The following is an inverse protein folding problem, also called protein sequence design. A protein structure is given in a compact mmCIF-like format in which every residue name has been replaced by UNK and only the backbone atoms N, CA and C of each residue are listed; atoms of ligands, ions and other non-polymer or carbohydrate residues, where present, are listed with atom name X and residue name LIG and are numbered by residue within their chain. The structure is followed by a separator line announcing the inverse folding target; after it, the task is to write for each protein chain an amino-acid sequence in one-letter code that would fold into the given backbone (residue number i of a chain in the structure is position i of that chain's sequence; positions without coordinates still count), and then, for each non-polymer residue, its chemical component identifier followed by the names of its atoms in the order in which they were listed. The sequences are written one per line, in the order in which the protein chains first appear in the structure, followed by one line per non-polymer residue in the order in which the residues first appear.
data_IF_738712754499
#
_entry.id   IF_738712754499
#
_cell.length_a   1.000
_cell.length_b   1.000
_cell.length_c   1.000
_cell.angle_alpha   90.00
_cell.angle_beta   90.00
_cell.angle_gamma   90.00
#
_symmetry.space_group_name_H-M   'P 1'
#
loop_
_entity.id
_entity.type
_entity.pdbx_description
1 polymer ?
#
# COMPACT_ATOMS: atom_id res chain seq x y z
N UNK A 1 2.93 -19.25 -30.71
CA UNK A 1 2.53 -20.64 -29.65
C UNK A 1 0.63 -20.75 -29.58
N UNK A 2 0.40 -21.57 -29.70
CA UNK A 2 -1.34 -21.87 -28.95
C UNK A 2 -1.33 -21.16 -27.83
N UNK A 3 -2.48 -20.63 -27.51
CA UNK A 3 -3.23 -19.55 -26.63
C UNK A 3 -3.12 -21.00 -25.44
N UNK A 4 -3.17 -21.88 -25.44
CA UNK A 4 -3.64 -23.27 -24.38
C UNK A 4 -1.97 -23.14 -23.77
N UNK A 5 -1.06 -23.33 -24.57
CA UNK A 5 0.32 -23.76 -23.67
C UNK A 5 1.14 -22.26 -22.99
N UNK A 6 0.76 -20.65 -23.02
CA UNK A 6 0.69 -20.09 -22.46
C UNK A 6 0.16 -20.19 -21.31
N UNK A 7 -1.26 -20.27 -21.29
CA UNK A 7 -1.98 -20.46 -19.83
C UNK A 7 -1.09 -21.49 -19.10
N UNK A 8 -0.71 -22.48 -19.39
CA UNK A 8 -0.42 -23.87 -18.74
C UNK A 8 1.34 -23.37 -18.21
N UNK A 9 1.79 -22.34 -18.80
CA UNK A 9 3.16 -21.56 -18.60
C UNK A 9 3.18 -21.25 -17.11
N UNK A 10 2.57 -19.86 -17.33
CA UNK A 10 1.26 -19.51 -16.31
C UNK A 10 1.15 -20.18 -15.29
N UNK A 11 0.25 -21.16 -14.81
CA UNK A 11 0.09 -21.87 -13.93
C UNK A 11 1.33 -22.74 -13.20
N UNK A 12 2.62 -23.18 -14.13
CA UNK A 12 3.50 -23.76 -13.52
C UNK A 12 4.37 -22.71 -13.11
N UNK A 13 4.35 -20.96 -13.43
CA UNK A 13 4.69 -19.99 -12.51
C UNK A 13 3.96 -19.66 -11.58
N UNK A 14 2.40 -19.69 -11.39
CA UNK A 14 1.83 -19.78 -10.14
C UNK A 14 2.58 -20.60 -8.98
N UNK A 15 2.43 -21.94 -9.50
CA UNK A 15 2.68 -23.02 -8.50
C UNK A 15 4.27 -22.42 -7.73
N UNK A 16 4.66 -21.78 -8.37
CA UNK A 16 6.44 -21.10 -7.41
C UNK A 16 6.04 -20.28 -6.97
N UNK A 17 5.38 -19.54 -7.55
CA UNK A 17 5.35 -17.57 -6.87
C UNK A 17 4.20 -17.48 -6.10
N UNK A 18 3.33 -18.20 -5.93
CA UNK A 18 1.55 -18.34 -5.75
C UNK A 18 0.71 -17.58 -6.30
N UNK A 19 0.01 -17.11 -6.40
CA UNK A 19 -1.04 -16.51 -8.31
C UNK A 19 -0.59 -15.16 -8.61
N UNK A 20 -0.45 -15.16 -9.50
CA UNK A 20 -0.46 -13.95 -9.84
C UNK A 20 -1.24 -13.03 -10.08
N UNK A 21 -0.52 -11.35 -9.53
CA UNK A 21 -1.74 -10.56 -9.41
C UNK A 21 -2.21 -10.39 -10.96
N UNK A 22 -3.64 -10.08 -11.11
CA UNK A 22 -4.02 -9.63 -12.37
C UNK A 22 -3.59 -8.76 -13.63
N UNK A 23 -2.84 -7.71 -13.44
CA UNK A 23 -2.26 -6.74 -14.07
C UNK A 23 -0.68 -7.88 -14.48
N UNK A 24 0.29 -8.54 -13.77
CA UNK A 24 0.92 -8.96 -14.41
C UNK A 24 0.64 -10.37 -15.20
N UNK A 25 -0.41 -11.01 -15.12
CA UNK A 25 -0.84 -11.73 -16.01
C UNK A 25 -1.39 -11.08 -17.54
N UNK A 26 -2.31 -10.22 -17.32
CA UNK A 26 -2.24 -9.47 -18.15
C UNK A 26 -1.24 -8.76 -19.29
N UNK A 27 -0.13 -8.45 -18.46
CA UNK A 27 1.28 -8.25 -18.74
C UNK A 27 2.31 -9.35 -19.44
N UNK A 28 1.91 -10.37 -19.03
CA UNK A 28 2.05 -11.40 -19.34
C UNK A 28 2.11 -11.86 -21.27
N UNK A 29 0.52 -11.70 -21.06
CA UNK A 29 -0.09 -11.92 -22.57
C UNK A 29 -0.64 -11.01 -23.27
N UNK A 30 -0.45 -9.70 -22.99
CA UNK A 30 -0.50 -8.47 -23.99
C UNK A 30 0.07 -9.05 -25.02
N UNK A 31 -0.59 -8.84 -26.17
CA UNK A 31 -0.19 -8.26 -27.54
C UNK A 31 -0.37 -6.85 -28.21
N UNK A 32 -1.23 -5.85 -27.07
CA UNK A 32 -0.87 -4.43 -27.38
C UNK A 32 0.15 -3.68 -26.37
N UNK A 33 -0.10 -2.42 -27.08
CA UNK A 33 1.50 -1.29 -25.97
C UNK A 33 1.40 -1.62 -24.86
N UNK A 34 2.49 -2.30 -24.59
CA UNK A 34 2.82 -2.29 -23.07
C UNK A 34 2.95 -0.85 -22.20
N UNK A 35 3.91 -0.28 -22.89
CA UNK A 35 3.74 1.40 -22.22
C UNK A 35 2.69 2.09 -22.27
N UNK A 36 1.25 1.90 -22.82
CA UNK A 36 0.38 2.28 -22.28
C UNK A 36 -0.25 1.50 -21.01
N UNK A 37 -0.09 0.15 -20.94
CA UNK A 37 -0.82 -0.48 -20.18
C UNK A 37 -0.03 -0.21 -18.71
N UNK A 38 0.91 0.12 -18.86
CA UNK A 38 2.29 0.72 -17.52
C UNK A 38 1.50 2.29 -16.98
N UNK A 39 1.09 2.89 -18.54
CA UNK A 39 0.85 4.13 -18.02
C UNK A 39 -0.43 3.97 -17.25
N UNK A 40 -1.06 3.15 -17.45
CA UNK A 40 -2.83 3.18 -16.54
C UNK A 40 -2.54 2.53 -15.44
N UNK A 41 -2.08 1.40 -15.50
CA UNK A 41 -1.67 0.65 -14.24
C UNK A 41 -1.05 1.88 -13.12
N UNK A 42 0.15 2.62 -13.59
CA UNK A 42 1.19 3.30 -12.71
C UNK A 42 0.37 4.72 -12.54
N UNK A 43 -0.38 4.99 -13.60
CA UNK A 43 -1.67 6.16 -13.21
C UNK A 43 -0.02 7.40 -13.60
N UNK A 44 0.62 7.31 -13.95
CA UNK A 44 2.25 8.50 -14.47
C UNK A 44 2.39 7.60 -15.87
N UNK A 45 3.50 8.48 -16.53
CA UNK A 45 3.68 8.49 -17.56
C UNK A 45 5.21 7.78 -17.99
N UNK A 46 4.96 6.86 -18.64
CA UNK A 46 6.56 5.91 -19.12
C UNK A 46 7.42 6.53 -20.07
N UNK A 47 8.58 6.86 -19.33
CA UNK A 47 10.14 7.38 -20.19
C UNK A 47 11.00 6.23 -20.24
N UNK A 48 11.69 6.29 -21.39
CA UNK A 48 12.48 5.06 -21.88
C UNK A 48 14.35 5.85 -21.27
N UNK A 49 14.51 4.75 -20.46
CA UNK A 49 16.43 5.20 -20.14
C UNK A 49 17.38 3.98 -21.35
N UNK A 50 17.69 4.61 -21.77
CA UNK A 50 18.72 3.51 -22.66
C UNK A 50 19.46 3.08 -21.97
N UNK A 51 20.00 1.84 -21.48
CA UNK A 51 20.96 1.41 -20.94
C UNK A 51 22.34 0.93 -21.89
N UNK A 52 21.40 0.39 -23.81
CA UNK A 52 22.95 0.22 -24.27
C UNK A 52 22.22 -0.34 -25.52
N UNK A 53 22.77 0.99 -26.69
CA UNK A 53 22.39 0.56 -28.26
C UNK A 53 22.94 0.76 -28.72
N UNK A 54 23.45 -0.50 -29.75
CA UNK A 54 24.77 -0.87 -30.74
C UNK A 54 24.52 -1.33 -32.15
N UNK A 55 24.91 -1.43 -33.09
CA UNK A 55 24.68 -2.26 -34.19
C UNK A 55 25.45 -3.49 -33.97
N UNK A 56 24.97 -4.50 -34.00
CA UNK A 56 25.50 -6.22 -33.91
C UNK A 56 25.11 -7.17 -34.77
N UNK A 57 26.40 -7.74 -35.01
CA UNK A 57 25.97 -8.90 -36.21
C UNK A 57 24.91 -9.72 -35.06
N UNK A 58 24.15 -10.68 -36.10
CA UNK A 58 23.20 -11.59 -35.61
C UNK A 58 23.95 -12.95 -35.07
N UNK A 59 23.39 -13.13 -33.82
CA UNK A 59 24.16 -14.22 -33.46
C UNK A 59 22.98 -15.53 -34.16
N UNK A 60 22.76 -16.68 -33.61
CA UNK A 60 22.14 -17.71 -34.17
C UNK A 60 20.78 -18.13 -33.47
N UNK A 61 20.62 -17.44 -32.52
CA UNK A 61 19.17 -17.49 -31.74
C UNK A 61 18.35 -16.10 -32.76
N UNK A 62 19.02 -15.30 -31.93
CA UNK A 62 18.58 -13.67 -32.99
C UNK A 62 18.24 -13.83 -34.36
N UNK A 63 19.15 -14.42 -35.03
CA UNK A 63 18.79 -15.17 -36.60
C UNK A 63 17.80 -15.80 -36.64
N UNK A 64 17.37 -16.98 -35.89
CA UNK A 64 16.60 -17.61 -36.25
C UNK A 64 15.11 -17.06 -35.34
N UNK A 65 15.40 -16.16 -34.21
CA UNK A 65 14.30 -15.35 -33.93
C UNK A 65 13.35 -14.57 -35.15
N UNK A 66 14.28 -13.93 -35.76
CA UNK A 66 14.00 -12.67 -37.00
C UNK A 66 13.60 -13.27 -38.23
N UNK A 67 14.40 -14.52 -38.77
CA UNK A 67 13.91 -14.95 -40.01
C UNK A 67 14.88 -14.35 -40.26
N UNK A 68 16.27 -14.34 -40.68
CA UNK A 68 17.25 -13.47 -41.40
C UNK A 68 18.93 -14.49 -40.85
N UNK A 69 19.89 -14.18 -41.91
CA UNK A 69 21.02 -14.98 -42.21
C UNK A 69 21.93 -14.42 -40.73
N UNK A 70 22.90 -15.45 -40.01
CA UNK A 70 23.71 -15.09 -39.24
C UNK A 70 24.77 -14.25 -39.25
N UNK A 71 24.98 -13.55 -39.19
CA UNK A 71 25.97 -11.92 -39.02
C UNK A 71 25.29 -10.67 -39.91
N UNK A 72 23.45 -11.11 -40.30
CA UNK A 72 22.87 -9.56 -40.89
C UNK A 72 23.15 -8.93 -39.47
N UNK A 73 22.94 -7.28 -39.61
CA UNK A 73 23.23 -6.52 -38.91
C UNK A 73 21.95 -5.60 -38.37
N UNK A 74 21.98 -5.88 -36.99
CA UNK A 74 20.85 -5.67 -36.47
C UNK A 74 20.71 -4.52 -35.23
N UNK A 75 20.05 -3.66 -34.82
CA UNK A 75 20.27 -2.93 -34.03
C UNK A 75 19.53 -3.52 -32.51
N UNK A 76 20.87 -3.44 -31.80
CA UNK A 76 20.56 -4.49 -30.22
C UNK A 76 20.42 -3.32 -29.65
N UNK A 77 19.17 -2.68 -28.96
CA UNK A 77 19.23 -2.13 -27.92
C UNK A 77 18.29 -2.28 -26.35
N UNK A 78 19.03 -2.03 -25.79
CA UNK A 78 18.47 -2.47 -23.75
C UNK A 78 18.09 -1.05 -23.72
N UNK A 79 17.18 -1.44 -22.99
CA UNK A 79 16.33 -0.08 -22.12
C UNK A 79 15.40 -0.60 -21.06
N UNK A 80 15.36 0.50 -20.04
CA UNK A 80 14.94 0.84 -18.76
C UNK A 80 13.41 1.18 -19.05
N UNK A 81 12.10 0.57 -19.00
CA UNK A 81 10.86 1.96 -18.69
C UNK A 81 11.05 2.26 -17.26
N UNK A 82 10.73 3.03 -17.23
CA UNK A 82 10.75 3.86 -15.98
C UNK A 82 9.31 4.95 -15.75
N UNK A 83 8.45 4.93 -14.72
CA UNK A 83 7.85 5.82 -14.53
C UNK A 83 8.63 7.35 -14.32
N UNK A 84 8.23 8.09 -14.92
CA UNK A 84 8.57 9.49 -15.10
C UNK A 84 7.85 10.03 -13.44
N UNK A 85 7.60 9.71 -13.14
CA UNK A 85 7.05 10.58 -11.49
C UNK A 85 7.96 9.82 -10.42
N UNK A 86 8.10 8.67 -10.33
CA UNK A 86 9.00 7.85 -9.33
C UNK A 86 10.49 7.99 -9.45
N UNK A 87 10.50 7.82 -10.80
CA UNK A 87 11.61 7.41 -10.88
C UNK A 87 12.09 5.77 -11.25
N UNK A 88 11.12 4.69 -10.71
CA UNK A 88 11.47 3.88 -10.41
C UNK A 88 11.32 2.89 -11.80
N UNK A 89 12.13 2.06 -12.01
CA UNK A 89 11.97 1.00 -13.14
C UNK A 89 10.77 -0.37 -13.04
N UNK A 90 9.83 -0.25 -14.26
CA UNK A 90 9.05 -1.00 -14.32
C UNK A 90 9.75 -2.11 -15.56
N UNK A 91 9.93 -1.79 -16.62
CA UNK A 91 10.28 -3.23 -17.47
C UNK A 91 11.79 -2.77 -18.21
N UNK A 92 12.41 -3.73 -17.65
CA UNK A 92 14.11 -3.83 -18.40
C UNK A 92 13.59 -4.86 -19.84
N UNK A 93 14.09 -4.14 -20.64
CA UNK A 93 13.58 -4.89 -21.93
C UNK A 93 14.68 -4.49 -23.03
N UNK A 94 15.02 -5.97 -23.74
CA UNK A 94 15.97 -6.06 -24.61
C UNK A 94 15.30 -6.58 -25.94
N UNK A 95 16.24 -5.62 -27.11
CA UNK A 95 15.24 -5.76 -28.37
C UNK A 95 15.88 -5.70 -29.52
N UNK A 96 16.34 -6.62 -30.61
CA UNK A 96 17.21 -6.42 -31.56
C UNK A 96 16.08 -6.35 -32.77
N UNK A 97 16.26 -5.69 -33.92
CA UNK A 97 15.68 -4.95 -34.95
C UNK A 97 16.86 -5.23 -36.03
N UNK A 98 16.49 -5.77 -36.99
CA UNK A 98 17.17 -5.75 -38.88
C UNK A 98 16.98 -4.46 -39.22
N UNK A 99 18.58 -4.07 -39.53
CA UNK A 99 18.50 -2.72 -40.43
C UNK A 99 18.14 -3.00 -41.78
N UNK A 100 18.29 -3.98 -42.50
CA UNK A 100 17.71 -4.24 -43.88
C UNK A 100 15.92 -4.09 -43.69
N UNK A 101 15.54 -4.06 -42.84
CA UNK A 101 14.47 -4.19 -42.83
C UNK A 101 13.47 -2.61 -42.09
N UNK A 102 14.02 -1.68 -41.79
CA UNK A 102 14.07 0.22 -41.32
C UNK A 102 14.09 0.71 -42.64
N UNK A 103 12.70 1.29 -42.22
CA UNK A 103 12.95 2.13 -43.34
C UNK A 103 13.55 4.01 -42.72
N UNK A 104 13.92 4.62 -43.73
CA UNK A 104 14.66 5.98 -43.15
C UNK A 104 14.09 6.52 -42.18
N UNK A 105 13.17 7.00 -42.22
CA UNK A 105 12.75 7.76 -41.03
C UNK A 105 12.16 7.12 -39.13
N UNK A 106 11.67 6.14 -39.60
CA UNK A 106 11.84 5.17 -38.93
C UNK A 106 12.98 4.54 -37.96
N UNK A 107 14.24 4.59 -38.98
CA UNK A 107 15.14 4.09 -38.32
C UNK A 107 15.90 5.10 -37.45
N UNK A 108 15.92 6.66 -37.82
CA UNK A 108 16.38 7.46 -37.75
C UNK A 108 15.72 7.55 -36.12
N UNK A 109 14.30 7.87 -35.76
CA UNK A 109 13.71 7.55 -34.34
C UNK A 109 14.43 6.43 -33.70
N UNK A 110 14.54 5.15 -34.35
CA UNK A 110 14.44 4.50 -33.51
C UNK A 110 16.22 4.76 -32.90
N UNK A 111 16.83 4.91 -33.94
CA UNK A 111 18.26 5.22 -33.22
C UNK A 111 18.04 6.31 -31.80
N UNK A 112 16.93 7.13 -31.77
CA UNK A 112 17.19 7.99 -30.85
C UNK A 112 16.95 7.24 -29.49
N UNK A 113 17.78 7.43 -28.57
CA UNK A 113 17.64 6.66 -27.57
C UNK A 113 16.53 7.20 -26.88
N UNK A 114 16.15 8.07 -26.87
CA UNK A 114 14.84 8.40 -25.75
C UNK A 114 13.94 8.29 -26.07
N UNK A 115 13.37 7.54 -27.40
CA UNK A 115 11.81 7.22 -27.45
C UNK A 115 11.32 5.65 -27.80
N UNK A 116 10.46 5.47 -26.80
CA UNK A 116 9.73 3.64 -26.59
C UNK A 116 9.24 3.65 -27.85
N UNK A 117 10.33 2.22 -27.89
CA UNK A 117 9.31 1.54 -29.78
C UNK A 117 7.58 1.80 -29.64
N UNK A 118 6.85 1.53 -28.70
CA UNK A 118 5.69 1.82 -28.94
C UNK A 118 5.23 3.04 -29.57
N UNK A 119 5.80 4.38 -28.95
CA UNK A 119 5.76 5.62 -29.23
C UNK A 119 5.87 5.61 -30.87
N UNK A 120 7.27 5.03 -31.26
CA UNK A 120 8.00 5.01 -32.65
C UNK A 120 6.79 4.64 -33.25
N UNK A 121 6.33 3.47 -32.94
CA UNK A 121 5.34 2.58 -34.13
C UNK A 121 4.17 3.46 -34.20
N UNK A 122 3.56 3.47 -32.95
CA UNK A 122 2.29 4.55 -33.28
C UNK A 122 2.58 5.84 -34.03
N UNK A 123 3.81 6.42 -34.12
CA UNK A 123 4.20 7.64 -34.35
C UNK A 123 4.00 7.57 -36.25
N UNK A 124 4.28 6.11 -36.90
CA UNK A 124 4.60 5.73 -37.53
C UNK A 124 3.58 5.10 -38.61
N UNK A 125 2.68 5.05 -37.68
CA UNK A 125 1.34 3.71 -38.22
C UNK A 125 1.70 2.69 -38.23
N UNK A 126 3.04 2.41 -38.03
CA UNK A 126 3.07 0.90 -38.46
C UNK A 126 1.62 -0.39 -37.21
N UNK A 127 1.18 -0.74 -39.01
CA UNK A 127 0.58 -1.99 -38.58
C UNK A 127 1.04 -3.21 -38.47
N UNK A 128 0.97 -3.56 -37.02
CA UNK A 128 1.73 -4.96 -36.51
C UNK A 128 0.63 -5.83 -35.21
N UNK A 129 1.02 -7.04 -35.48
CA UNK A 129 0.37 -8.01 -34.36
C UNK A 129 2.26 -8.43 -33.23
N UNK A 130 1.74 -8.60 -32.25
CA UNK A 130 2.36 -9.20 -31.13
C UNK A 130 2.41 -10.82 -31.16
N UNK A 131 3.36 -11.78 -31.10
CA UNK A 131 3.24 -13.09 -31.77
C UNK A 131 4.40 -13.75 -30.15
N UNK A 132 3.64 -14.08 -29.18
CA UNK A 132 4.19 -14.50 -28.01
C UNK A 132 4.89 -15.66 -28.16
N UNK A 133 6.60 -16.01 -28.15
CA UNK A 133 7.03 -17.28 -28.19
C UNK A 133 7.29 -17.57 -26.74
N UNK A 134 7.31 -16.71 -25.62
CA UNK A 134 7.90 -17.41 -24.39
C UNK A 134 7.52 -16.67 -23.29
N UNK A 135 7.68 -17.45 -22.03
CA UNK A 135 6.89 -16.53 -21.00
C UNK A 135 7.72 -17.35 -19.77
N UNK A 136 8.83 -17.38 -19.00
CA UNK A 136 9.39 -17.96 -17.80
C UNK A 136 9.80 -16.76 -16.32
N UNK A 137 9.46 -18.04 -15.61
CA UNK A 137 9.79 -17.46 -14.20
C UNK A 137 11.72 -17.77 -14.62
N UNK A 138 12.48 -16.73 -14.22
CA UNK A 138 14.09 -16.26 -13.89
C UNK A 138 14.40 -15.68 -13.18
N UNK A 139 15.63 -15.99 -12.79
CA UNK A 139 16.78 -15.07 -11.62
C UNK A 139 17.79 -14.72 -12.31
N UNK A 140 17.73 -13.33 -13.07
CA UNK A 140 18.59 -12.27 -13.35
C UNK A 140 19.92 -11.88 -12.33
N UNK A 141 20.93 -11.44 -13.35
CA UNK A 141 22.50 -11.48 -12.48
C UNK A 141 21.90 -10.32 -11.27
N UNK A 142 22.92 -10.25 -10.45
CA UNK A 142 22.60 -8.58 -9.89
C UNK A 142 23.41 -7.49 -10.20
N UNK A 143 23.11 -7.34 -11.28
CA UNK A 143 23.33 -6.12 -11.91
C UNK A 143 21.52 -5.55 -12.00
N UNK A 144 21.15 -6.71 -12.80
CA UNK A 144 19.93 -6.60 -13.15
C UNK A 144 18.73 -6.15 -11.94
N UNK A 145 19.09 -7.31 -10.82
CA UNK A 145 18.46 -7.42 -9.50
C UNK A 145 18.55 -5.42 -9.19
N UNK A 146 19.75 -5.44 -9.29
CA UNK A 146 20.47 -3.97 -8.26
C UNK A 146 19.47 -2.73 -8.80
N UNK A 147 19.00 -2.75 -10.34
CA UNK A 147 18.13 -2.03 -10.80
C UNK A 147 16.52 -1.76 -10.36
N UNK A 148 16.41 -2.81 -10.08
CA UNK A 148 14.89 -2.84 -9.46
C UNK A 148 14.86 -2.31 -7.93
N UNK A 149 15.91 -2.32 -7.42
CA UNK A 149 15.91 -2.23 -6.16
C UNK A 149 15.24 -3.82 -5.34
N UNK A 150 15.64 -4.76 -6.52
CA UNK A 150 15.36 -6.36 -5.92
C UNK A 150 16.75 -7.39 -5.07
N UNK A 151 15.48 -7.78 -3.73
CA UNK A 151 16.66 -8.68 -3.10
C UNK A 151 16.82 -9.76 -3.56
N UNK A 152 17.82 -10.88 -3.19
CA UNK A 152 18.44 -11.82 -3.80
C UNK A 152 17.17 -13.00 -4.29
N UNK A 153 16.28 -12.74 -3.22
CA UNK A 153 15.08 -14.21 -3.59
C UNK A 153 14.13 -13.67 -4.57
N UNK A 154 14.07 -12.29 -4.94
CA UNK A 154 13.17 -12.01 -6.03
C UNK A 154 13.25 -12.58 -7.08
N UNK A 155 11.74 -13.41 -8.05
CA UNK A 155 12.25 -13.96 -9.14
C UNK A 155 11.82 -13.09 -10.10
N UNK A 156 12.17 -12.88 -11.19
CA UNK A 156 11.20 -12.31 -12.07
C UNK A 156 10.79 -12.98 -13.46
N UNK A 157 9.60 -12.40 -13.96
CA UNK A 157 8.62 -12.61 -15.05
C UNK A 157 9.86 -11.92 -16.24
N UNK A 158 9.71 -12.80 -17.08
CA UNK A 158 10.31 -12.94 -18.72
C UNK A 158 9.08 -13.02 -19.18
N UNK A 159 8.97 -12.17 -20.52
CA UNK A 159 8.39 -12.55 -21.78
C UNK A 159 9.24 -12.31 -23.03
N UNK A 160 9.19 -13.50 -23.96
CA UNK A 160 9.71 -13.17 -24.97
C UNK A 160 8.69 -13.31 -26.15
N UNK A 161 8.49 -12.12 -26.95
CA UNK A 161 7.26 -11.74 -27.94
C UNK A 161 8.48 -11.51 -29.31
N UNK A 162 7.21 -11.61 -30.85
CA UNK A 162 8.01 -10.84 -31.78
C UNK A 162 6.83 -9.88 -32.10
N UNK A 163 7.49 -8.53 -32.74
CA UNK A 163 6.22 -7.68 -33.55
C UNK A 163 6.61 -8.22 -35.02
N UNK A 164 5.62 -8.67 -35.63
CA UNK A 164 5.48 -9.29 -37.39
C UNK A 164 4.42 -7.91 -37.77
N UNK A 165 5.02 -7.69 -39.00
CA UNK A 165 5.03 -6.72 -39.73
C UNK A 165 4.76 -7.37 -41.20
N UNK A 166 3.52 -7.16 -42.35
CA UNK A 166 3.84 -7.34 -43.49
C UNK A 166 3.67 -9.11 -43.25
N UNK A 167 3.56 -9.87 -41.94
CA UNK A 167 3.81 -11.58 -41.84
C UNK A 167 5.01 -11.66 -41.91
N UNK A 168 6.52 -10.92 -41.68
CA UNK A 168 7.78 -10.97 -41.70
C UNK A 168 7.66 -10.49 -39.92
N UNK A 169 8.83 -11.26 -39.70
CA UNK A 169 9.24 -10.79 -37.90
C UNK A 169 10.28 -9.49 -37.89
N UNK A 170 9.40 -8.35 -37.72
CA UNK A 170 10.36 -7.00 -37.43
C UNK A 170 11.21 -6.62 -36.61
N UNK A 171 10.61 -7.44 -35.45
CA UNK A 171 11.51 -6.96 -34.09
C UNK A 171 11.38 -8.33 -32.89
N UNK A 172 12.78 -8.84 -32.83
CA UNK A 172 12.95 -9.82 -31.10
C UNK A 172 12.69 -8.98 -30.17
N UNK A 173 11.59 -9.38 -28.93
CA UNK A 173 11.98 -8.37 -27.95
C UNK A 173 11.87 -9.33 -26.95
N UNK A 174 12.28 -9.39 -25.25
CA UNK A 174 12.35 -9.70 -24.55
C UNK A 174 12.58 -8.58 -23.36
N UNK A 175 11.26 -9.25 -22.69
CA UNK A 175 11.04 -7.96 -20.97
C UNK A 175 10.90 -8.93 -19.97
N UNK A 176 11.56 -8.10 -19.01
CA UNK A 176 11.89 -8.81 -18.08
C UNK A 176 11.25 -7.66 -16.88
N UNK A 177 10.88 -8.28 -15.73
CA UNK A 177 10.06 -7.26 -14.56
C UNK A 177 9.70 -8.26 -13.30
N UNK A 178 9.85 -7.52 -12.28
CA UNK A 178 10.20 -8.78 -11.03
C UNK A 178 8.82 -9.40 -10.78
N UNK A 179 8.47 -10.58 -10.43
CA UNK A 179 7.38 -11.14 -10.26
C UNK A 179 6.93 -10.68 -8.75
N UNK A 180 5.69 -10.46 -8.54
CA UNK A 180 4.84 -9.86 -7.54
C UNK A 180 5.37 -8.67 -6.76
N UNK A 181 6.01 -7.70 -7.83
CA UNK A 181 7.47 -6.91 -7.18
C UNK A 181 6.12 -4.90 -7.56
N UNK A 182 5.22 -5.40 -8.64
CA UNK A 182 4.97 -3.91 -8.68
C UNK A 182 3.31 -3.75 -7.85
N UNK A 183 3.96 -3.44 -6.90
CA UNK A 183 2.92 -3.39 -5.68
C UNK A 183 2.30 -4.88 -5.09
N UNK A 184 3.32 -4.96 -4.08
CA UNK A 184 2.12 -5.21 -2.94
C UNK A 184 2.18 -3.90 -2.45
N UNK A 185 0.78 -3.70 -2.50
CA UNK A 185 0.77 -2.14 -1.77
C UNK A 185 1.43 -2.04 -0.76
N UNK A 186 1.58 -0.77 -0.51
CA UNK A 186 2.43 0.04 0.90
C UNK A 186 1.55 -0.81 1.89
N UNK A 187 1.96 -1.92 2.48
CA UNK A 187 1.13 -2.57 3.44
C UNK A 187 1.60 -1.82 5.45
N UNK A 188 0.89 -1.05 5.56
CA UNK A 188 0.95 -0.23 6.69
C UNK A 188 0.72 -1.04 7.91
N UNK A 189 1.99 -1.02 8.82
CA UNK A 189 1.05 -2.00 10.18
C UNK A 189 1.05 -0.92 10.99
N UNK A 190 0.60 -0.76 11.83
CA UNK A 190 0.14 0.48 13.02
C UNK A 190 0.30 -0.61 14.26
N UNK A 191 1.64 0.21 15.13
CA UNK A 191 1.28 -0.89 16.92
C UNK A 191 0.70 0.46 17.77
N UNK A 192 -0.11 0.09 18.60
CA UNK A 192 -0.96 1.49 19.28
C UNK A 192 -0.67 0.75 20.83
N UNK A 193 -0.34 1.38 21.61
CA UNK A 193 -0.45 0.96 23.18
C UNK A 193 -1.69 1.22 24.13
N UNK A 194 -1.70 0.55 24.86
CA UNK A 194 -2.70 0.34 25.47
C UNK A 194 -2.16 1.67 27.05
N UNK A 195 -3.50 1.74 27.43
CA UNK A 195 -3.40 2.63 28.54
C UNK A 195 -4.39 2.10 29.72
N UNK A 196 -3.89 2.57 30.82
CA UNK A 196 -4.82 2.30 32.39
C UNK A 196 -5.13 3.80 33.02
N UNK A 197 -6.41 3.58 33.01
CA UNK A 197 -6.78 5.10 33.31
C UNK A 197 -7.02 5.00 35.29
N UNK A 198 -6.03 5.44 35.77
CA UNK A 198 -6.24 6.03 37.01
C UNK A 198 -7.72 6.41 38.09
N UNK A 199 -8.44 7.57 37.61
CA UNK A 199 -9.66 8.04 38.00
C UNK A 199 -9.67 9.46 37.34
N UNK A 200 -11.53 9.28 37.28
CA UNK A 200 -11.82 10.88 36.86
C UNK A 200 -11.54 11.50 38.10
N UNK A 201 -11.44 12.66 37.84
CA UNK A 201 -10.96 14.27 38.05
C UNK A 201 -12.60 14.94 38.63
N UNK A 202 -13.10 15.23 37.67
CA UNK A 202 -14.64 15.72 38.34
C UNK A 202 -15.53 15.79 37.96
N UNK A 203 -16.47 14.79 38.40
CA UNK A 203 -17.33 13.72 38.42
C UNK A 203 -18.61 14.23 38.76
N UNK A 204 -19.21 15.74 38.76
CA UNK A 204 -20.18 16.73 39.30
C UNK A 204 -20.22 17.69 38.19
N UNK A 205 -19.25 18.49 37.80
CA UNK A 205 -19.17 20.00 36.50
C UNK A 205 -18.66 20.97 37.80
N UNK A 206 -18.93 20.96 39.30
CA UNK A 206 -18.81 22.13 39.68
C UNK A 206 -17.57 23.00 39.84
N UNK A 207 -16.51 22.25 38.94
CA UNK A 207 -15.35 23.55 38.75
C UNK A 207 -14.92 24.27 37.66
N UNK A 208 -16.95 23.87 36.54
CA UNK A 208 -16.38 24.26 35.61
C UNK A 208 -16.45 23.50 34.30
N UNK A 209 -15.68 22.60 34.74
CA UNK A 209 -15.21 21.63 33.68
C UNK A 209 -15.68 20.41 34.21
N UNK A 210 -15.86 18.87 33.27
CA UNK A 210 -16.35 17.75 33.93
C UNK A 210 -15.10 16.31 33.04
N UNK A 211 -15.32 15.07 33.75
CA UNK A 211 -13.95 14.36 33.64
C UNK A 211 -12.80 14.95 33.95
N UNK A 212 -12.00 14.98 33.19
CA UNK A 212 -10.40 14.64 33.57
C UNK A 212 -10.12 13.27 34.03
N UNK A 213 -8.59 13.15 33.80
CA UNK A 213 -7.84 12.01 34.09
C UNK A 213 -6.33 12.02 34.51
N UNK A 214 -6.15 11.22 35.11
CA UNK A 214 -4.78 10.69 35.44
C UNK A 214 -5.18 8.84 34.79
N UNK A 215 -3.81 8.86 34.00
CA UNK A 215 -3.97 7.49 33.05
C UNK A 215 -2.27 6.95 32.69
N UNK A 216 -1.89 5.99 32.75
CA UNK A 216 -0.52 5.63 32.19
C UNK A 216 -0.25 5.23 31.22
N UNK A 217 0.48 4.91 29.81
CA UNK A 217 0.26 4.26 28.97
C UNK A 217 1.02 2.79 28.75
N UNK A 218 0.61 2.12 28.56
CA UNK A 218 1.50 0.82 28.13
C UNK A 218 1.78 -0.12 27.28
N UNK A 219 3.08 -0.46 27.13
CA UNK A 219 3.78 -1.24 26.07
C UNK A 219 2.79 -2.76 25.30
N UNK A 220 2.47 -3.45 26.61
CA UNK A 220 1.86 -4.50 26.84
C UNK A 220 0.41 -4.63 27.43
N UNK A 221 -0.71 -4.89 27.09
CA UNK A 221 -1.21 -6.02 25.83
C UNK A 221 -0.90 -4.72 24.80
N UNK A 222 -0.43 -4.82 23.37
CA UNK A 222 -0.56 -3.86 22.90
C UNK A 222 -2.12 -3.93 21.27
N UNK A 223 -2.27 -3.12 20.83
CA UNK A 223 -3.48 -3.34 19.19
C UNK A 223 -2.10 -3.53 18.18
N UNK A 224 -2.50 -4.19 17.38
CA UNK A 224 -1.42 -4.27 16.11
C UNK A 224 -2.50 -4.83 15.33
N UNK A 225 -2.45 -3.64 14.02
CA UNK A 225 -3.39 -3.69 12.49
C UNK A 225 -2.33 -4.02 11.76
N UNK A 226 -2.40 -4.72 10.56
CA UNK A 226 -1.77 -4.10 9.20
C UNK A 226 -3.17 -3.83 8.38
N UNK A 227 -2.50 -3.13 7.13
CA UNK A 227 -3.52 -2.37 6.35
C UNK A 227 -3.01 -2.12 5.30
N UNK A 228 -3.72 -2.78 3.95
CA UNK A 228 -3.23 -1.91 2.54
C UNK A 228 -4.68 -1.05 1.81
N UNK A 229 -4.18 -0.70 0.96
CA UNK A 229 -5.39 -0.16 0.08
C UNK A 229 -6.39 -0.82 -0.25
N UNK A 230 -7.83 -0.51 -0.82
CA UNK A 230 -8.54 -1.69 -1.15
C UNK A 230 -9.85 -0.86 -1.72
N UNK A 231 -10.79 -0.90 -2.74
CA UNK A 231 -11.68 -0.47 -2.81
C UNK A 231 -12.97 0.01 -1.73
N UNK A 232 -12.85 -1.22 -1.20
CA UNK A 232 -14.05 -1.47 0.32
C UNK A 232 -12.79 -1.86 1.14
N UNK A 233 -13.62 -0.73 2.13
CA UNK A 233 -13.04 -1.20 3.35
C UNK A 233 -13.82 -2.93 4.14
N UNK A 234 -12.25 -3.94 3.96
CA UNK A 234 -12.28 -5.10 4.29
C UNK A 234 -11.91 -5.14 5.49
N UNK A 235 -11.95 -6.35 6.54
CA UNK A 235 -11.84 -6.46 8.06
C UNK A 235 -11.38 -7.97 8.13
N UNK A 236 -9.95 -7.89 8.35
CA UNK A 236 -9.77 -9.79 8.30
C UNK A 236 -9.27 -9.90 10.34
N UNK A 237 -10.01 -10.95 10.60
CA UNK A 237 -9.06 -10.94 11.90
C UNK A 237 -10.37 -10.44 13.40
N UNK A 238 -10.35 -10.27 14.63
CA UNK A 238 -10.86 -9.84 15.74
C UNK A 238 -11.97 -10.45 15.59
N UNK A 239 -13.44 -10.21 16.43
CA UNK A 239 -15.00 -10.15 16.78
C UNK A 239 -15.53 -8.94 15.87
N UNK A 240 -16.72 -9.50 15.40
CA UNK A 240 -17.44 -8.66 14.52
C UNK A 240 -17.56 -6.99 15.69
N UNK A 241 -17.50 -6.81 16.81
CA UNK A 241 -17.58 -5.42 17.39
C UNK A 241 -16.16 -5.01 16.94
N UNK A 242 -15.23 -5.48 17.20
CA UNK A 242 -13.66 -4.69 16.43
C UNK A 242 -13.83 -4.58 15.41
N UNK A 243 -14.43 -5.45 14.50
CA UNK A 243 -14.62 -5.04 12.74
C UNK A 243 -15.35 -3.99 12.57
N UNK A 244 -16.43 -4.22 13.25
CA UNK A 244 -17.62 -2.83 12.71
C UNK A 244 -17.02 -1.37 13.13
N UNK A 245 -16.11 -1.93 14.49
CA UNK A 245 -15.40 -0.42 15.02
C UNK A 245 -13.91 -0.12 14.04
N UNK A 246 -13.35 -1.00 13.41
CA UNK A 246 -12.67 -0.88 12.07
C UNK A 246 -13.07 0.29 11.10
N UNK A 247 -14.36 -0.77 10.38
CA UNK A 247 -15.30 0.13 9.46
C UNK A 247 -15.63 1.38 9.59
N UNK A 248 -16.24 1.56 10.93
CA UNK A 248 -16.56 3.04 11.53
C UNK A 248 -15.20 3.85 11.30
N UNK A 249 -14.31 3.50 11.91
CA UNK A 249 -12.95 4.56 11.58
C UNK A 249 -12.59 4.46 10.27
N UNK A 250 -12.34 3.34 9.84
CA UNK A 250 -12.29 3.90 8.36
C UNK A 250 -13.02 4.88 7.02
N UNK A 251 -14.20 4.52 7.78
CA UNK A 251 -14.96 5.08 6.97
C UNK A 251 -15.49 6.94 7.16
N UNK A 252 -15.18 7.22 8.59
CA UNK A 252 -15.04 8.70 9.34
C UNK A 252 -13.90 8.89 8.44
N UNK A 253 -12.51 8.41 8.10
CA UNK A 253 -11.00 9.07 7.68
C UNK A 253 -11.44 9.35 6.05
N UNK A 254 -12.30 8.37 5.74
CA UNK A 254 -11.95 8.05 4.03
C UNK A 254 -13.28 9.85 3.75
N UNK A 255 -14.46 9.23 4.78
CA UNK A 255 -15.50 10.57 4.14
C UNK A 255 -15.25 12.14 4.71
N UNK A 256 -14.08 12.19 5.34
CA UNK A 256 -13.80 13.21 5.96
C UNK A 256 -12.41 14.07 5.01
N UNK A 257 -11.84 13.10 4.12
CA UNK A 257 -10.55 13.66 3.39
C UNK A 257 -11.01 13.65 1.92
N UNK A 258 -11.79 12.78 1.52
CA UNK A 258 -12.73 12.18 -0.14
C UNK A 258 -11.74 11.50 -0.80
N UNK A 259 -11.07 10.43 0.32
CA UNK A 259 -10.10 9.38 -0.46
C UNK A 259 -11.19 8.71 -1.28
N UNK A 260 -10.89 8.31 -2.36
CA UNK A 260 -11.15 7.46 -3.86
C UNK A 260 -11.48 6.03 -3.38
N UNK A 261 -11.24 5.47 -2.35
CA UNK A 261 -11.03 3.83 -1.63
C UNK A 261 -11.10 3.83 -0.64
N UNK A 262 -10.57 2.91 0.29
CA UNK A 262 -10.91 2.41 1.46
C UNK A 262 -9.32 1.67 1.92
N UNK A 263 -9.55 0.86 2.31
CA UNK A 263 -8.31 -0.29 3.50
C UNK A 263 -8.36 -1.87 3.36
N UNK A 264 -7.81 -2.26 3.32
CA UNK A 264 -8.25 -4.08 3.51
C UNK A 264 -7.36 -4.03 5.00
N UNK A 265 -7.85 -4.70 6.03
CA UNK A 265 -7.46 -4.16 7.34
C UNK A 265 -7.65 -5.61 8.18
N UNK A 266 -6.51 -6.02 8.84
CA UNK A 266 -6.25 -7.32 8.96
C UNK A 266 -5.87 -7.00 10.72
N UNK A 267 -6.90 -6.93 11.55
CA UNK A 267 -6.33 -7.04 13.22
C UNK A 267 -5.45 -8.61 13.74
N UNK A 268 -4.45 -7.89 13.86
CA UNK A 268 -3.25 -9.18 14.68
C UNK A 268 -3.66 -9.70 15.41
N UNK A 269 -3.71 -8.44 16.82
CA UNK A 269 -4.25 -8.62 18.38
C UNK A 269 -4.37 -7.28 18.42
N UNK A 270 -5.54 -7.61 19.60
CA UNK A 270 -5.65 -6.66 20.79
C UNK A 270 -5.80 -7.04 21.96
N UNK A 271 -5.70 -5.88 23.25
CA UNK A 271 -6.11 -6.41 24.35
C UNK A 271 -7.76 -6.49 24.47
N UNK A 272 -7.99 -7.29 25.70
CA UNK A 272 -9.24 -7.66 26.12
C UNK A 272 -10.30 -6.45 25.83
N UNK A 273 -11.30 -6.99 25.29
CA UNK A 273 -12.11 -5.44 25.56
C UNK A 273 -13.23 -4.85 26.58
N UNK A 274 -13.60 -3.81 26.52
CA UNK A 274 -14.02 -3.28 28.21
C UNK A 274 -13.01 -3.68 29.28
N UNK A 275 -12.02 -3.57 29.38
CA UNK A 275 -11.14 -4.10 30.72
C UNK A 275 -10.29 -2.99 30.86
N UNK A 276 -10.55 -2.37 30.67
CA UNK A 276 -10.35 -0.84 30.94
C UNK A 276 -8.65 0.06 30.11
N UNK A 277 -8.31 -1.16 29.54
CA UNK A 277 -7.15 -0.98 28.52
C UNK A 277 -7.56 0.29 27.74
N UNK A 278 -8.95 0.26 26.93
CA UNK A 278 -8.82 1.53 25.96
C UNK A 278 -8.27 0.94 24.93
N UNK A 279 -8.74 -0.36 24.55
CA UNK A 279 -8.40 -1.02 23.24
C UNK A 279 -9.43 -0.71 21.88
N UNK A 280 -10.70 0.11 22.51
CA UNK A 280 -11.56 0.70 21.21
C UNK A 280 -10.58 2.45 20.83
N UNK A 281 -10.40 2.70 21.61
CA UNK A 281 -9.50 4.23 20.95
C UNK A 281 -8.35 3.83 20.53
N UNK A 282 -7.34 2.93 20.87
CA UNK A 282 -6.18 2.35 20.12
C UNK A 282 -6.41 1.74 19.02
N UNK A 283 -7.77 0.83 18.58
CA UNK A 283 -7.94 0.17 17.10
C UNK A 283 -8.60 1.44 16.50
N UNK A 284 -9.12 1.98 17.14
CA UNK A 284 -9.62 3.32 15.84
C UNK A 284 -8.89 4.19 15.30
N UNK A 285 -7.91 5.16 16.17
CA UNK A 285 -6.86 5.73 16.11
C UNK A 285 -5.69 4.88 15.46
N UNK A 286 -5.40 3.27 15.35
CA UNK A 286 -4.70 2.69 14.76
C UNK A 286 -5.26 2.08 12.99
N UNK A 287 -6.24 2.13 12.69
CA UNK A 287 -7.06 2.14 11.65
C UNK A 287 -6.57 3.49 10.98
N UNK A 288 -7.35 4.79 11.52
CA UNK A 288 -6.83 5.75 11.34
C UNK A 288 -5.88 6.54 10.52
N UNK A 289 -4.73 5.92 11.27
CA UNK A 289 -3.23 6.08 11.07
C UNK A 289 -3.06 5.18 9.98
N UNK A 290 -3.76 3.83 9.61
CA UNK A 290 -2.89 3.43 8.75
C UNK A 290 -3.51 4.03 7.34
N UNK A 291 -4.48 4.42 7.43
CA UNK A 291 -5.56 5.13 6.25
C UNK A 291 -4.80 6.56 6.03
N UNK A 292 -4.66 7.16 6.82
CA UNK A 292 -4.00 8.36 6.85
C UNK A 292 -2.37 7.85 5.54
N UNK A 293 -1.58 7.18 6.87
CA UNK A 293 -0.22 7.14 5.70
C UNK A 293 -0.64 6.57 4.63
N UNK A 294 -1.14 4.97 4.27
CA UNK A 294 -1.34 4.85 3.20
C UNK A 294 -2.06 5.63 2.15
N UNK A 295 -2.98 6.67 2.23
CA UNK A 295 -2.92 7.77 1.37
C UNK A 295 -2.20 9.27 1.66
N UNK A 296 -0.82 9.07 2.43
CA UNK A 296 -0.36 10.13 2.22
C UNK A 296 -0.79 11.53 2.88
N UNK A 297 -1.66 11.30 3.78
CA UNK A 297 -2.40 12.57 4.78
C UNK A 297 -1.65 12.60 6.02
N UNK A 298 -1.05 13.87 6.14
CA UNK A 298 -0.38 13.75 7.45
C UNK A 298 -1.65 15.14 8.11
N UNK A 299 -1.89 14.40 9.27
CA UNK A 299 -3.64 14.79 10.11
C UNK A 299 -2.81 14.55 12.11
N UNK A 300 -2.75 15.31 12.37
CA UNK A 300 -2.67 15.55 14.07
C UNK A 300 -3.07 14.55 14.31
N UNK A 301 -2.63 13.76 15.74
CA UNK A 301 -3.48 12.57 15.92
C UNK A 301 -4.54 13.42 17.23
N UNK A 302 -4.55 14.61 17.63
CA UNK A 302 -5.88 14.91 18.46
C UNK A 302 -6.83 15.15 17.21
N UNK A 303 -7.07 15.82 15.90
CA UNK A 303 -7.59 16.13 14.76
C UNK A 303 -7.76 14.37 14.43
N UNK A 304 -7.08 13.34 14.25
CA UNK A 304 -7.43 11.87 13.96
C UNK A 304 -8.84 11.30 14.78
N UNK A 305 -8.27 11.61 16.46
CA UNK A 305 -9.06 11.19 17.52
C UNK A 305 -10.27 11.80 17.16
N UNK A 306 -10.96 13.20 17.30
CA UNK A 306 -11.98 13.48 16.72
C UNK A 306 -12.42 13.12 15.48
N UNK A 307 -11.72 13.20 14.32
CA UNK A 307 -12.22 11.98 13.30
C UNK A 307 -12.75 10.79 13.49
N UNK A 308 -12.22 9.92 14.09
CA UNK A 308 -12.81 8.72 14.55
C UNK A 308 -13.61 8.64 15.68
N UNK A 309 -14.07 9.55 16.01
CA UNK A 309 -15.28 10.12 17.58
C UNK A 309 -14.35 9.74 18.44
N UNK A 310 -13.63 9.96 18.93
CA UNK A 310 -12.45 9.64 19.97
C UNK A 310 -12.40 10.57 21.22
N UNK A 311 -12.16 10.78 22.16
CA UNK A 311 -11.42 11.39 23.50
C UNK A 311 -12.76 12.56 23.81
N UNK A 312 -13.76 12.07 23.59
CA UNK A 312 -15.03 12.83 24.44
C UNK A 312 -14.90 12.48 26.13
N UNK A 313 -14.23 12.05 26.28
CA UNK A 313 -14.62 11.60 27.82
C UNK A 313 -13.12 12.14 28.48
N UNK A 314 -11.93 11.12 28.06
CA UNK A 314 -10.65 11.66 28.46
C UNK A 314 -9.87 11.35 27.50
N UNK A 315 -8.83 12.44 27.44
CA UNK A 315 -7.84 12.70 26.58
C UNK A 315 -6.39 11.46 26.67
N UNK A 316 -6.23 10.30 27.38
CA UNK A 316 -5.23 9.62 28.00
C UNK A 316 -5.35 9.06 27.22
N UNK A 317 -6.32 8.34 26.40
CA UNK A 317 -6.06 7.24 25.02
C UNK A 317 -5.74 7.93 23.90
N UNK A 318 -5.76 8.70 23.34
CA UNK A 318 -5.18 10.08 22.42
C UNK A 318 -3.69 10.56 22.79
N UNK A 319 -3.61 10.87 24.27
CA UNK A 319 -1.90 11.15 24.81
C UNK A 319 -1.20 10.04 24.40
N UNK A 320 -1.68 9.35 25.31
CA UNK A 320 -1.10 7.61 25.13
C UNK A 320 -0.68 7.11 23.82
N UNK A 321 -1.30 7.18 22.84
CA UNK A 321 -1.19 6.56 21.28
C UNK A 321 -0.22 7.66 20.83
N UNK A 322 -0.07 9.21 21.83
CA UNK A 322 0.93 10.25 20.18
C UNK A 322 2.41 9.89 21.15
N UNK A 323 2.18 10.01 22.49
CA UNK A 323 3.77 10.25 23.41
C UNK A 323 3.78 9.38 24.44
N UNK A 324 2.60 8.60 24.93
CA UNK A 324 3.04 8.03 26.06
C UNK A 324 3.32 8.06 27.40
N UNK A 325 3.66 7.58 28.51
CA UNK A 325 3.95 8.40 29.84
C UNK A 325 2.98 8.32 30.68
N UNK A 326 3.44 8.38 31.97
CA UNK A 326 2.15 9.27 32.59
C UNK A 326 1.47 10.60 31.78
N UNK A 327 0.10 10.50 32.03
CA UNK A 327 -0.67 11.85 31.47
C UNK A 327 -1.64 11.97 32.40
N UNK A 328 -1.74 13.28 32.42
CA UNK A 328 -2.73 13.65 33.04
C UNK A 328 -3.92 15.01 31.98
N UNK A 329 -4.92 14.61 32.13
CA UNK A 329 -5.99 15.57 30.80
C UNK A 329 -6.65 16.52 32.03
N UNK A 330 -7.08 17.35 31.22
CA UNK A 330 -8.42 18.44 32.45
C UNK A 330 -9.54 18.37 32.20
N UNK A 331 -10.20 17.61 31.74
CA UNK A 331 -11.50 17.34 30.89
C UNK A 331 -11.65 18.00 30.51
N UNK A 332 -13.11 18.22 30.05
CA UNK A 332 -14.01 19.45 29.03
C UNK A 332 -15.06 20.59 29.76
N UNK A 333 -14.42 22.01 29.37
CA UNK A 333 -15.48 22.35 29.60
C UNK A 333 -17.04 22.42 29.88
N UNK A 334 -17.88 22.52 30.94
CA UNK A 334 -19.00 21.79 31.28
C UNK A 334 -20.09 22.84 31.23
N UNK A 335 -21.40 22.11 30.93
CA UNK A 335 -22.16 23.83 31.29
C UNK A 335 -23.09 24.04 30.05
N UNK A 336 -24.28 24.71 30.06
CA UNK A 336 -24.42 25.24 28.53
C UNK A 336 -23.70 25.96 27.82
N UNK A 337 -22.92 26.34 27.94
CA UNK A 337 -21.59 26.70 26.68
C UNK A 337 -20.45 26.20 26.68
N UNK A 338 -19.96 25.14 27.61
CA UNK A 338 -19.24 24.22 27.50
C UNK A 338 -19.09 23.04 26.51
N UNK A 339 -18.49 22.47 26.42
CA UNK A 339 -17.85 21.24 24.72
C UNK A 339 -19.02 20.29 25.29
N UNK A 340 -19.35 20.05 26.55
CA UNK A 340 -20.22 19.39 27.40
C UNK A 340 -21.33 19.50 28.05
N UNK A 341 -22.04 19.11 27.68
CA UNK A 341 -23.58 19.49 28.43
C UNK A 341 -24.10 18.47 29.08
N UNK A 342 -23.27 17.38 29.44
CA UNK A 342 -23.98 15.92 30.01
C UNK A 342 -22.64 15.27 30.42
N UNK A 343 -22.87 14.11 30.91
CA UNK A 343 -21.71 12.96 31.67
C UNK A 343 -21.56 12.01 30.85
N UNK A 344 -22.06 11.68 29.14
CA UNK A 344 -22.07 10.63 27.98
C UNK A 344 -20.52 10.01 28.09
N UNK A 345 -20.06 9.19 27.76
CA UNK A 345 -19.13 8.56 27.27
C UNK A 345 -18.86 8.86 26.15
N UNK A 346 -17.83 9.08 25.55
CA UNK A 346 -16.93 9.20 24.47
C UNK A 346 -17.21 8.83 23.15
N UNK A 347 -18.04 7.07 22.87
CA UNK A 347 -18.66 6.67 22.16
C UNK A 347 -19.70 7.72 21.85
N UNK A 348 -20.69 8.17 22.80
CA UNK A 348 -22.01 9.28 22.28
C UNK A 348 -21.48 10.45 22.79
N UNK A 349 -20.53 10.77 22.34
CA UNK A 349 -19.96 12.76 22.49
C UNK A 349 -19.22 12.60 21.00
N UNK A 350 -20.02 12.83 20.15
CA UNK A 350 -19.57 13.52 18.78
C UNK A 350 -19.26 14.63 18.13
N UNK A 351 -17.89 14.93 17.94
CA UNK A 351 -17.55 15.85 17.60
C UNK A 351 -16.50 17.19 18.77
N UNK A 352 -17.14 16.21 20.06
CA UNK A 352 -16.13 16.94 21.24
C UNK A 352 -14.37 16.36 20.68
N UNK A 353 -13.58 17.09 20.61
CA UNK A 353 -12.06 17.48 20.59
C UNK A 353 -11.85 16.34 22.19
N UNK A 354 -10.30 15.66 22.02
CA UNK A 354 -10.03 15.56 23.17
C UNK A 354 -9.37 16.63 24.27
N UNK A 355 -9.99 16.27 25.64
CA UNK A 355 -9.18 17.38 26.22
C UNK A 355 -8.03 17.59 26.62
N UNK A 356 -7.41 19.05 27.26
CA UNK A 356 -6.07 19.02 26.93
C UNK A 356 -5.41 18.50 27.73
N UNK A 357 -4.08 17.60 27.35
CA UNK A 357 -3.31 17.35 28.44
C UNK A 357 -2.72 18.77 29.03
N UNK A 358 -2.80 18.72 30.18
CA UNK A 358 -2.42 19.41 31.34
C UNK A 358 -0.69 19.22 31.99
N UNK A 359 -0.54 17.78 31.89
CA UNK A 359 0.86 17.28 32.43
C UNK A 359 1.03 15.97 31.61
N UNK A 360 2.17 15.39 31.22
CA UNK A 360 2.51 14.42 30.72
C UNK A 360 3.96 14.15 31.17
N UNK A 361 4.21 13.37 31.91
CA UNK A 361 5.76 12.77 31.93
C UNK A 361 6.39 11.35 31.66
N UNK A 362 7.45 11.21 31.34
CA UNK A 362 8.03 9.69 31.23
C UNK A 362 7.33 9.09 32.20
N UNK A 363 7.28 7.76 32.15
CA UNK A 363 7.00 6.78 33.06
C UNK A 363 8.50 6.17 33.40
N UNK A 364 9.16 6.24 34.63
CA UNK A 364 10.80 5.17 35.02
C UNK A 364 10.48 4.60 34.40
N UNK A 365 12.13 4.08 34.20
CA UNK A 365 11.98 2.52 33.04
C UNK A 365 12.51 1.88 33.95
N UNK A 366 12.79 1.97 35.24
CA UNK A 366 12.92 1.06 36.53
C UNK A 366 11.80 0.71 36.86
N UNK A 367 10.50 1.13 36.43
CA UNK A 367 9.55 0.74 37.28
C UNK A 367 8.49 -0.30 36.17
N UNK A 368 8.39 -1.34 36.70
CA UNK A 368 7.84 -2.64 36.14
C UNK A 368 5.94 -2.36 37.21
N UNK A 369 5.20 -2.15 35.51
CA UNK A 369 3.83 -2.34 35.90
C UNK A 369 3.52 -3.93 35.67
N UNK A 370 2.81 -4.63 37.35
CA UNK A 370 2.37 -5.78 37.05
C UNK A 370 0.69 -5.74 36.93
N UNK A 371 0.25 -5.79 35.59
CA UNK A 371 -1.05 -6.34 35.17
C UNK A 371 -1.61 -7.18 35.34
N UNK A 372 -2.60 -7.27 36.39
CA UNK A 372 -3.67 -8.40 36.82
C UNK A 372 -5.41 -7.98 36.55
N UNK A 373 -5.73 -8.80 35.72
CA UNK A 373 -7.01 -9.36 34.51
C UNK A 373 -7.86 -10.42 35.26
N UNK A 374 -8.56 -9.47 36.47
CA UNK A 374 -9.57 -10.70 36.84
C UNK A 374 -10.50 -11.33 36.30
N UNK A 375 -10.81 -12.94 35.82
CA UNK A 375 -11.69 -13.02 35.28
C UNK A 375 -13.17 -13.07 35.53
N UNK A 376 -13.70 -11.88 35.14
CA UNK A 376 -15.26 -11.42 35.84
C UNK A 376 -16.17 -11.68 34.69
N UNK A 377 -17.60 -11.83 34.73
CA UNK A 377 -18.51 -11.97 33.91
C UNK A 377 -18.42 -10.42 32.94
N UNK A 378 -19.03 -9.84 31.88
CA UNK A 378 -18.94 -9.15 30.77
C UNK A 378 -19.39 -7.91 32.23
N UNK A 379 -18.51 -7.01 32.34
CA UNK A 379 -19.02 -5.34 32.80
C UNK A 379 -19.86 -4.38 32.22
N UNK A 380 -20.69 -3.76 31.93
CA UNK A 380 -21.86 -2.70 31.60
C UNK A 380 -20.73 -1.73 30.45
N UNK A 381 -20.85 -1.86 29.49
CA UNK A 381 -20.51 -1.17 28.63
C UNK A 381 -21.55 -1.25 26.99
N UNK A 382 -20.86 -0.10 26.43
CA UNK A 382 -21.73 0.31 25.10
C UNK A 382 -22.85 0.94 25.37
N UNK A 383 -24.40 0.47 25.06
CA UNK A 383 -25.55 0.70 25.10
C UNK A 383 -26.29 1.12 27.20
N UNK A 384 -25.52 -0.56 27.51
CA UNK A 384 -25.81 -0.30 29.03
C UNK A 384 -24.90 0.70 29.60
N UNK A 385 -23.58 1.53 28.87
CA UNK A 385 -23.00 2.58 29.63
C UNK A 385 -24.15 3.91 29.22
N UNK A 386 -24.33 4.02 28.34
CA UNK A 386 -25.04 5.06 27.67
C UNK A 386 -26.90 5.13 28.20
N UNK A 387 -26.97 4.50 28.86
CA UNK A 387 -28.19 3.97 29.74
C UNK A 387 -28.29 4.74 31.30
N UNK A 388 -26.98 4.41 31.79
CA UNK A 388 -26.61 4.58 33.32
C UNK A 388 -25.49 6.15 33.17
N UNK A 389 -25.37 7.06 32.09
CA UNK A 389 -24.78 8.09 32.22
C UNK A 389 -25.29 8.99 30.92
#
# INVERSE_FOLDING_TARGET
MPSAQLRDRIRMIEEVTGPLPPFQTVLLLTDGSVTTLLEAISGAEVCVRTVAQDVVPAGEQVAARLDIRPGDPVNHRVVELVNCTTGGILIYAVSHTPLGRLEPGFRDDLMRADIPIGKILKKHRIESRREISDIRLVSPGPDIRGRFGAGPETRFLSRTYRIIRNDLPFMAIEELFPAGSWGREPRIRVRAPSRIHLGLIDLHGGLGRVDGGIGIALESPETVLEAERSPVCRVYGGDEGQAARVRQAAEAVVSRFGIPGSAAVTILRTPPQHAGLGAGTALSLATGTALCKLYGISVPVEDLARIVGRGGTSGIGTAAFSTGGLIVDGGHSFGQYGEKAGFRPSSASPGVRPPPVIARHPFPDEWQILLVLPLLGPGVSGTGEQDIF
#
